data_IF_941305520840
#
_entry.id   IF_941305520840
#
_cell.length_a   1.000
_cell.length_b   1.000
_cell.length_c   1.000
_cell.angle_alpha   90.00
_cell.angle_beta   90.00
_cell.angle_gamma   90.00
#
_symmetry.space_group_name_H-M   'P 1'
#
loop_
_entity.id
_entity.type
_entity.pdbx_description
1 polymer ?
#
# COMPACT_ATOMS: atom_id res chain seq x y z
N UNK A 1 -16.02 4.68 30.76
CA UNK A 1 -16.29 4.89 29.03
C UNK A 1 -14.92 5.92 28.71
N UNK A 2 -14.43 5.68 27.17
CA UNK A 2 -13.04 6.22 27.08
C UNK A 2 -13.61 7.88 27.18
N UNK A 3 -12.59 8.42 26.84
CA UNK A 3 -13.19 10.22 27.00
C UNK A 3 -12.80 10.93 25.88
N UNK A 4 -14.91 11.31 25.38
CA UNK A 4 -14.95 11.94 23.81
C UNK A 4 -14.34 12.94 23.84
N UNK A 5 -13.27 12.74 22.41
CA UNK A 5 -12.21 14.15 22.40
C UNK A 5 -12.88 15.57 22.18
N UNK A 6 -12.52 16.49 22.33
CA UNK A 6 -13.20 17.96 21.92
C UNK A 6 -13.45 18.27 20.59
N UNK A 7 -13.72 18.78 19.92
CA UNK A 7 -13.63 19.18 18.50
C UNK A 7 -12.54 19.22 17.79
N UNK A 8 -11.80 20.46 18.50
CA UNK A 8 -10.42 20.77 18.36
C UNK A 8 -9.47 19.40 18.50
N UNK A 9 -9.37 18.78 19.66
CA UNK A 9 -8.52 17.47 20.09
C UNK A 9 -8.60 16.54 18.79
N UNK A 10 -9.75 16.79 18.34
CA UNK A 10 -10.67 15.87 17.32
C UNK A 10 -9.65 15.75 15.99
N UNK A 11 -9.49 17.22 15.53
CA UNK A 11 -8.99 18.09 14.37
C UNK A 11 -7.47 17.78 14.50
N UNK A 12 -6.92 17.86 15.37
CA UNK A 12 -5.67 17.55 15.91
C UNK A 12 -5.11 15.96 15.56
N UNK A 13 -5.73 15.35 16.21
CA UNK A 13 -6.00 13.91 15.86
C UNK A 13 -5.89 13.08 14.56
N UNK A 14 -7.01 14.04 14.07
CA UNK A 14 -6.91 13.23 12.53
C UNK A 14 -5.63 14.30 11.37
N UNK A 15 -5.43 15.09 11.28
CA UNK A 15 -4.13 15.68 11.11
C UNK A 15 -3.16 14.77 11.84
N UNK A 16 -2.93 14.27 12.71
CA UNK A 16 -1.97 13.79 12.90
C UNK A 16 -1.74 12.12 12.26
N UNK A 17 -2.78 11.36 12.60
CA UNK A 17 -3.39 10.55 11.85
C UNK A 17 -3.30 10.21 9.99
N UNK A 18 -3.84 11.42 9.60
CA UNK A 18 -3.24 12.05 8.23
C UNK A 18 -1.57 11.78 7.65
N UNK A 19 -0.81 12.58 8.78
CA UNK A 19 0.28 12.44 8.72
C UNK A 19 1.16 11.24 8.68
N UNK A 20 0.74 10.21 10.01
CA UNK A 20 1.24 9.11 9.91
C UNK A 20 0.98 8.10 8.64
N UNK A 21 -0.38 7.86 7.95
CA UNK A 21 -0.68 7.26 6.95
C UNK A 21 0.11 7.77 5.85
N UNK A 22 0.00 8.84 5.92
CA UNK A 22 1.31 9.61 4.75
C UNK A 22 3.00 9.29 4.71
N UNK A 23 2.87 9.05 5.75
CA UNK A 23 4.30 9.00 6.32
C UNK A 23 4.97 7.56 7.16
N UNK A 24 3.54 6.56 6.52
CA UNK A 24 3.59 5.14 7.03
C UNK A 24 5.24 3.86 6.64
N UNK A 25 5.41 4.57 5.10
CA UNK A 25 6.90 4.28 4.51
C UNK A 25 7.98 4.84 5.56
N UNK A 26 8.14 6.22 5.38
CA UNK A 26 9.50 6.87 6.16
C UNK A 26 9.40 5.97 7.89
N UNK A 27 7.91 6.06 8.22
CA UNK A 27 8.46 5.46 9.94
C UNK A 27 9.13 4.52 9.89
N UNK A 28 8.41 3.41 9.08
CA UNK A 28 8.69 1.61 8.76
C UNK A 28 10.16 1.74 8.31
N UNK A 29 10.65 3.05 7.72
CA UNK A 29 12.43 2.59 7.23
C UNK A 29 13.30 3.11 8.85
N UNK A 30 12.78 4.39 9.31
CA UNK A 30 13.54 4.54 10.21
C UNK A 30 13.33 3.20 11.55
N UNK A 31 12.37 2.22 11.68
CA UNK A 31 11.97 2.19 12.65
C UNK A 31 12.75 0.66 12.36
N UNK A 32 12.70 0.47 11.63
CA UNK A 32 13.25 -1.24 10.40
C UNK A 32 15.18 -1.15 10.47
N UNK A 33 15.61 0.04 10.14
CA UNK A 33 16.78 0.35 9.94
C UNK A 33 17.69 0.89 11.28
N UNK A 34 16.79 1.06 12.28
CA UNK A 34 17.46 1.68 13.91
C UNK A 34 17.34 0.35 14.78
N UNK A 35 15.98 -0.75 14.64
CA UNK A 35 16.11 -1.48 15.72
C UNK A 35 15.90 -2.91 15.22
N UNK A 36 15.89 -3.15 13.61
CA UNK A 36 15.24 -4.35 13.32
C UNK A 36 16.37 -4.91 12.06
N UNK A 37 16.83 -4.40 11.31
CA UNK A 37 17.71 -4.50 10.39
C UNK A 37 18.98 -5.56 10.74
N UNK A 38 19.64 -4.76 12.02
CA UNK A 38 20.54 -5.69 12.85
C UNK A 38 20.00 -7.50 13.14
N UNK A 39 18.91 -7.37 13.53
CA UNK A 39 18.26 -8.54 13.81
C UNK A 39 17.53 -9.66 12.49
N UNK A 40 18.12 -8.83 11.87
CA UNK A 40 17.51 -9.77 10.20
C UNK A 40 16.09 -9.83 10.14
N UNK A 41 15.13 -8.85 10.82
CA UNK A 41 13.93 -9.09 10.38
C UNK A 41 13.88 -8.34 9.24
N UNK A 42 12.48 -8.83 8.07
CA UNK A 42 12.15 -8.25 6.97
C UNK A 42 11.55 -7.15 7.11
N UNK A 43 11.99 -6.37 6.27
CA UNK A 43 10.98 -4.68 6.14
C UNK A 43 9.61 -4.88 6.21
N UNK A 44 9.25 -5.88 5.16
CA UNK A 44 7.70 -6.13 5.02
C UNK A 44 6.35 -6.40 6.38
N UNK A 45 6.86 -7.09 7.14
CA UNK A 45 6.05 -7.33 8.44
C UNK A 45 6.10 -6.02 9.51
N UNK A 46 7.26 -5.04 9.46
CA UNK A 46 7.49 -3.64 10.14
C UNK A 46 6.45 -2.60 9.51
N UNK A 47 6.20 -3.14 7.87
CA UNK A 47 5.79 -2.29 7.49
C UNK A 47 4.01 -2.17 7.77
N UNK A 48 3.65 -3.97 7.91
CA UNK A 48 2.40 -4.11 8.37
C UNK A 48 1.44 -3.78 9.63
N UNK A 49 2.89 -3.88 10.48
CA UNK A 49 2.89 -3.56 11.80
C UNK A 49 2.04 -2.15 12.01
N UNK A 50 2.76 -1.34 11.59
CA UNK A 50 3.16 0.06 11.60
C UNK A 50 1.74 1.10 11.29
N UNK A 51 1.26 0.21 9.88
CA UNK A 51 -0.15 0.49 9.45
C UNK A 51 -1.07 0.05 9.90
N UNK A 52 -0.94 -1.43 10.69
CA UNK A 52 -1.96 -1.67 11.46
C UNK A 52 -2.41 -0.87 12.52
N UNK A 53 -0.79 -0.45 13.23
CA UNK A 53 -0.79 0.95 14.10
C UNK A 53 -1.80 1.56 13.72
N UNK A 54 -1.80 2.41 12.58
CA UNK A 54 -2.47 3.53 12.29
C UNK A 54 -4.02 3.05 11.85
N UNK A 55 -3.95 2.09 11.32
CA UNK A 55 -5.46 1.49 11.31
C UNK A 55 -6.60 1.50 12.27
N UNK A 56 -5.94 0.69 13.40
CA UNK A 56 -6.51 0.92 15.09
C UNK A 56 -6.50 2.57 15.51
N UNK A 57 -5.86 3.20 15.55
CA UNK A 57 -6.25 4.39 15.76
C UNK A 57 -6.98 5.06 15.31
N UNK A 58 -7.29 5.09 13.55
CA UNK A 58 -8.04 5.45 13.09
C UNK A 58 -9.33 5.08 13.38
N UNK A 59 -9.54 3.57 14.05
CA UNK A 59 -10.84 2.85 13.90
C UNK A 59 -11.00 3.57 15.54
N UNK A 60 -9.96 3.39 16.82
CA UNK A 60 -10.77 4.40 17.81
C UNK A 60 -11.02 5.64 17.80
N UNK A 61 -10.68 6.33 16.83
CA UNK A 61 -11.15 7.86 16.79
C UNK A 61 -12.10 8.16 16.22
N UNK A 62 -12.23 7.36 14.85
CA UNK A 62 -13.38 7.74 13.48
C UNK A 62 -14.50 6.68 14.12
N UNK A 63 -14.26 5.65 15.08
CA UNK A 63 -15.04 4.13 15.04
C UNK A 63 -15.12 3.64 13.88
N UNK A 64 -15.56 2.27 13.92
CA UNK A 64 -15.42 0.85 12.81
C UNK A 64 -16.33 1.25 12.20
N UNK A 65 -17.17 2.10 11.92
CA UNK A 65 -17.95 2.28 10.77
C UNK A 65 -17.52 3.47 9.34
N UNK A 66 -16.40 3.38 9.26
CA UNK A 66 -15.61 3.74 8.66
C UNK A 66 -14.62 2.92 7.25
N UNK A 67 -14.98 1.49 7.84
CA UNK A 67 -14.87 0.53 6.82
C UNK A 67 -16.26 0.61 6.38
N UNK A 68 -17.38 0.72 6.24
CA UNK A 68 -18.74 -0.19 5.84
C UNK A 68 -19.27 0.97 5.89
N UNK A 69 -19.29 3.05 5.85
CA UNK A 69 -19.91 4.04 5.64
C UNK A 69 -19.56 5.36 4.88
N UNK A 70 -19.42 4.81 3.60
CA UNK A 70 -19.05 5.82 2.44
C UNK A 70 -20.76 6.69 2.15
N UNK A 71 -21.33 7.73 2.33
CA UNK A 71 -22.35 8.17 2.11
C UNK A 71 -22.94 8.61 0.66
N UNK A 72 -24.11 8.33 0.20
CA UNK A 72 -25.02 7.59 0.75
C UNK A 72 -24.71 6.10 0.84
N UNK A 73 -24.80 5.37 1.81
CA UNK A 73 -24.71 4.11 2.27
C UNK A 73 -25.53 3.28 1.68
N UNK A 74 -25.01 2.45 0.57
CA UNK A 74 -26.31 1.31 0.07
C UNK A 74 -26.69 0.35 1.19
N UNK A 75 -27.29 -0.66 0.57
CA UNK A 75 -28.13 -1.36 1.71
C UNK A 75 -26.82 -2.57 2.26
N UNK A 76 -26.80 -2.93 3.12
CA UNK A 76 -25.75 -3.83 3.78
C UNK A 76 -25.00 -4.83 2.73
N UNK A 77 -26.30 -5.34 2.33
CA UNK A 77 -26.28 -6.73 1.54
C UNK A 77 -25.76 -6.40 0.13
N UNK A 78 -25.86 -5.19 -0.49
CA UNK A 78 -25.69 -4.78 -1.90
C UNK A 78 -24.24 -3.93 -1.52
N UNK A 79 -23.83 -4.06 -0.41
CA UNK A 79 -22.38 -3.49 -0.18
C UNK A 79 -21.37 -5.42 -0.05
N UNK A 80 -21.77 -6.37 0.39
CA UNK A 80 -21.38 -7.33 0.56
C UNK A 80 -21.38 -8.03 -0.70
N UNK A 81 -22.53 -8.14 -1.63
CA UNK A 81 -22.87 -8.60 -3.32
C UNK A 81 -21.94 -7.49 -3.79
N UNK A 82 -22.05 -6.33 -4.04
CA UNK A 82 -20.80 -6.26 -5.11
C UNK A 82 -19.52 -5.86 -4.87
N UNK A 83 -19.05 -6.13 -3.53
CA UNK A 83 -17.50 -6.10 -3.60
C UNK A 83 -17.06 -7.15 -3.71
N UNK A 84 -17.30 -7.85 -4.26
CA UNK A 84 -16.52 -8.96 -4.92
C UNK A 84 -16.13 -8.86 -6.47
N UNK A 85 -17.53 -8.47 -7.37
CA UNK A 85 -17.27 -8.06 -8.94
C UNK A 85 -16.52 -6.61 -8.74
N UNK A 86 -16.76 -5.91 -8.23
CA UNK A 86 -15.87 -4.73 -7.88
C UNK A 86 -14.58 -4.87 -7.65
N UNK A 87 -14.51 -5.67 -6.79
CA UNK A 87 -12.85 -5.75 -6.69
C UNK A 87 -12.27 -6.79 -7.54
N UNK A 88 -13.01 -7.66 -7.87
CA UNK A 88 -12.55 -8.49 -9.24
C UNK A 88 -12.09 -7.05 -10.57
N UNK A 89 -12.83 -6.25 -10.75
CA UNK A 89 -12.60 -5.15 -11.69
C UNK A 89 -11.44 -4.38 -10.96
N UNK A 90 -11.25 -3.88 -9.96
CA UNK A 90 -10.03 -3.39 -9.15
C UNK A 90 -9.09 -4.18 -9.80
N UNK A 91 -8.69 -5.37 -9.38
CA UNK A 91 -7.71 -6.03 -9.67
C UNK A 91 -6.97 -6.34 -11.08
N UNK A 92 -8.56 -5.98 -12.06
CA UNK A 92 -8.14 -6.41 -13.43
C UNK A 92 -7.52 -4.91 -13.84
N UNK A 93 -8.32 -3.95 -13.53
CA UNK A 93 -7.06 -2.06 -13.68
C UNK A 93 -5.99 -2.18 -13.15
N UNK A 94 -6.00 -2.49 -12.07
CA UNK A 94 -4.67 -2.02 -11.57
C UNK A 94 -3.63 -3.51 -11.75
N UNK A 95 -3.71 -5.11 -12.37
CA UNK A 95 -3.15 -5.57 -13.58
C UNK A 95 -2.82 -5.23 -14.63
N UNK A 96 -3.55 -3.84 -15.32
CA UNK A 96 -3.65 -4.17 -16.79
C UNK A 96 -2.60 -2.45 -16.77
N UNK A 97 -2.82 -1.92 -15.75
CA UNK A 97 -2.05 -0.60 -15.39
C UNK A 97 -0.66 -0.72 -15.26
N UNK A 98 -0.40 -2.28 -14.45
CA UNK A 98 0.53 -2.26 -14.11
C UNK A 98 1.39 -2.97 -15.11
N UNK A 99 0.88 -3.65 -16.39
CA UNK A 99 1.62 -4.02 -17.37
C UNK A 99 1.97 -2.82 -18.25
N UNK A 100 0.67 -2.04 -18.58
CA UNK A 100 0.89 -0.73 -19.14
C UNK A 100 2.18 -0.13 -19.35
N UNK A 101 2.02 0.33 -17.74
CA UNK A 101 3.62 1.62 -17.20
C UNK A 101 5.17 0.79 -17.33
N UNK A 102 4.59 -0.76 -16.88
CA UNK A 102 6.40 -1.03 -16.98
C UNK A 102 6.71 -1.28 -18.41
N UNK A 103 5.56 -1.96 -19.48
CA UNK A 103 6.29 -1.64 -21.02
C UNK A 103 6.60 -0.43 -21.48
N UNK A 104 5.88 0.52 -20.94
CA UNK A 104 6.05 2.04 -21.08
C UNK A 104 7.52 2.36 -20.83
N UNK A 105 7.84 2.03 -19.25
CA UNK A 105 9.29 2.31 -18.87
C UNK A 105 10.17 1.85 -19.01
N UNK A 106 9.86 0.44 -19.58
CA UNK A 106 11.00 -0.37 -20.22
C UNK A 106 11.23 -0.53 -21.91
N UNK A 107 9.79 -0.34 -22.36
CA UNK A 107 9.74 -0.17 -23.78
C UNK A 107 10.64 0.66 -24.68
N UNK A 108 10.68 2.26 -23.50
CA UNK A 108 11.69 3.37 -24.38
C UNK A 108 13.59 2.88 -23.87
N UNK A 109 13.47 1.89 -23.29
CA UNK A 109 14.97 1.27 -23.41
C UNK A 109 15.41 0.31 -23.52
N UNK A 110 14.53 -0.01 -24.64
CA UNK A 110 14.67 -1.64 -24.89
C UNK A 110 16.45 -1.10 -26.23
N UNK A 111 16.34 0.16 -26.88
CA UNK A 111 17.72 0.50 -27.61
C UNK A 111 18.81 0.82 -26.63
N UNK A 112 19.03 0.79 -25.30
CA UNK A 112 20.36 0.69 -24.79
C UNK A 112 20.57 -0.77 -24.15
N UNK A 113 21.26 -1.76 -25.08
CA UNK A 113 22.11 -2.80 -24.81
C UNK A 113 22.67 -3.10 -22.82
N UNK A 114 22.02 -3.62 -22.33
CA UNK A 114 22.35 -3.94 -20.49
C UNK A 114 23.77 -4.62 -21.14
N UNK A 115 24.89 -3.72 -20.95
CA UNK A 115 26.45 -4.30 -20.22
C UNK A 115 25.79 -5.08 -19.22
N UNK A 116 26.63 -6.92 -19.08
CA UNK A 116 26.59 -7.58 -17.95
C UNK A 116 27.08 -6.56 -17.13
N UNK A 117 26.60 -6.12 -16.06
CA UNK A 117 27.28 -5.47 -14.64
C UNK A 117 28.07 -6.60 -13.76
N UNK A 118 29.74 -6.43 -14.08
CA UNK A 118 30.51 -7.46 -13.57
C UNK A 118 30.03 -7.21 -12.05
N UNK A 119 30.47 -8.09 -11.62
CA UNK A 119 30.47 -8.14 -9.76
C UNK A 119 29.79 -7.08 -9.30
N UNK A 120 29.36 -6.89 -9.13
CA UNK A 120 28.61 -5.72 -8.08
C UNK A 120 29.55 -6.45 -6.30
N UNK A 121 30.82 -5.77 -6.34
CA UNK A 121 31.56 -5.62 -4.88
C UNK A 121 30.23 -4.82 -3.81
N UNK A 122 30.39 -5.40 -3.21
CA UNK A 122 29.85 -5.22 -1.42
C UNK A 122 29.83 -4.03 -1.36
N UNK A 123 29.14 -2.97 -1.52
CA UNK A 123 29.71 -1.11 -1.44
C UNK A 123 29.51 -1.44 0.20
N UNK A 124 30.17 -0.83 0.86
CA UNK A 124 30.00 -0.57 1.99
C UNK A 124 28.69 0.38 2.78
N UNK A 125 28.52 0.17 3.76
CA UNK A 125 27.52 0.71 4.31
C UNK A 125 27.21 1.89 4.54
N UNK A 126 26.73 2.91 3.51
CA UNK A 126 27.42 3.72 3.51
C UNK A 126 26.56 4.61 5.16
N UNK A 127 27.55 5.45 5.38
CA UNK A 127 27.42 6.61 7.05
C UNK A 127 26.42 7.36 7.01
N UNK A 128 25.46 7.54 6.13
CA UNK A 128 24.70 9.01 6.10
C UNK A 128 23.45 8.79 6.56
N UNK A 129 23.07 7.63 7.16
CA UNK A 129 21.81 7.54 8.02
C UNK A 129 20.29 7.27 6.91
N UNK A 130 20.89 7.33 5.69
CA UNK A 130 19.62 7.07 4.30
C UNK A 130 19.26 5.56 4.96
N UNK A 131 18.43 4.94 4.84
CA UNK A 131 18.11 3.70 4.69
C UNK A 131 17.72 3.54 3.07
N UNK A 132 18.88 2.32 2.93
CA UNK A 132 18.49 1.97 1.65
C UNK A 132 17.88 0.07 1.17
N UNK A 133 17.31 0.26 0.47
CA UNK A 133 16.60 -1.26 0.05
C UNK A 133 17.71 -2.15 -0.13
N UNK A 134 17.89 -3.19 0.98
CA UNK A 134 18.78 -4.28 0.36
C UNK A 134 17.55 -5.31 -0.37
N UNK A 135 18.79 -6.35 -1.27
CA UNK A 135 18.28 -7.62 -1.91
C UNK A 135 17.17 -8.51 -1.32
N UNK A 136 17.89 -8.27 -0.03
CA UNK A 136 16.80 -9.15 0.84
C UNK A 136 15.74 -8.24 1.03
N UNK A 137 15.32 -7.26 1.57
CA UNK A 137 14.24 -6.76 1.70
C UNK A 137 13.45 -6.42 0.07
N UNK A 138 13.87 -6.63 -0.86
CA UNK A 138 13.29 -6.59 -1.81
C UNK A 138 12.81 -8.14 -2.55
N UNK A 139 13.11 -9.22 -2.17
CA UNK A 139 12.64 -10.79 -1.59
C UNK A 139 11.30 -10.40 -1.28
N UNK A 140 10.26 -10.89 -1.80
CA UNK A 140 8.87 -11.10 -1.29
C UNK A 140 9.19 -12.45 0.23
N UNK A 141 8.79 -12.75 1.19
CA UNK A 141 8.86 -13.30 1.78
C UNK A 141 8.00 -14.93 1.18
N UNK A 142 8.36 -15.92 1.64
CA UNK A 142 8.16 -17.34 0.75
C UNK A 142 6.76 -18.09 0.91
N UNK A 143 6.03 -16.92 1.63
CA UNK A 143 4.68 -16.63 1.49
C UNK A 143 3.64 -15.70 1.48
N UNK A 144 2.34 -15.78 0.59
CA UNK A 144 1.47 -14.77 0.53
C UNK A 144 1.21 -13.67 1.52
N UNK A 145 1.33 -14.49 2.90
CA UNK A 145 0.54 -14.21 3.78
C UNK A 145 0.90 -12.93 4.46
N UNK A 146 2.18 -12.21 4.24
CA UNK A 146 2.60 -10.78 4.70
C UNK A 146 2.17 -9.84 3.25
N UNK A 147 2.33 -10.71 2.08
CA UNK A 147 1.99 -10.06 0.69
C UNK A 147 0.07 -9.16 1.36
N UNK A 148 -0.61 -10.37 1.21
CA UNK A 148 -1.96 -10.36 1.88
C UNK A 148 -2.46 -9.47 3.03
N UNK A 149 -1.74 -9.49 3.87
CA UNK A 149 -1.67 -8.51 4.99
C UNK A 149 -1.56 -7.06 5.15
N UNK A 150 -0.30 -6.98 4.15
CA UNK A 150 -0.14 -5.42 3.56
C UNK A 150 -1.30 -5.01 2.47
N UNK A 151 -2.13 -5.65 1.53
CA UNK A 151 -3.28 -5.38 1.07
C UNK A 151 -4.73 -5.00 2.31
N UNK A 152 -4.62 -5.66 3.01
CA UNK A 152 -5.76 -5.33 3.90
C UNK A 152 -5.36 -3.76 4.62
N UNK A 153 -4.12 -3.98 5.31
CA UNK A 153 -3.75 -2.73 6.55
C UNK A 153 -3.56 -1.77 5.36
N UNK A 154 -3.25 -1.35 4.19
CA UNK A 154 -3.04 -0.69 3.15
C UNK A 154 -4.70 0.50 3.16
N UNK A 155 -5.50 -0.85 2.23
CA UNK A 155 -6.46 -0.40 2.07
C UNK A 155 -7.81 0.42 3.34
N UNK A 156 -7.72 -0.66 4.53
CA UNK A 156 -7.60 0.16 5.69
C UNK A 156 -7.14 1.71 5.94
N UNK A 157 -5.83 1.62 6.26
CA UNK A 157 -5.60 3.14 5.55
C UNK A 157 -6.02 4.14 4.63
N UNK A 158 -5.68 3.64 3.67
CA UNK A 158 -6.08 4.72 2.50
C UNK A 158 -7.17 5.15 2.43
N UNK A 159 -8.45 3.66 1.70
CA UNK A 159 -9.75 4.08 1.70
C UNK A 159 -10.89 3.52 2.68
N UNK A 160 -9.87 3.35 4.28
CA UNK A 160 -11.22 3.80 5.36
C UNK A 160 -11.06 4.82 6.12
N UNK A 161 -9.43 4.57 6.58
CA UNK A 161 -9.76 6.31 7.55
C UNK A 161 -8.86 7.30 6.99
N UNK A 162 -8.25 7.31 5.88
CA UNK A 162 -7.85 8.62 4.92
C UNK A 162 -9.15 9.02 4.01
N UNK A 163 -9.98 8.19 3.69
CA UNK A 163 -11.07 8.40 2.60
C UNK A 163 -12.19 9.17 3.80
N UNK A 164 -11.94 8.19 4.71
CA UNK A 164 -13.08 9.24 5.51
C UNK A 164 -12.72 10.50 5.88
N UNK A 165 -11.13 11.02 6.49
CA UNK A 165 -10.74 11.89 6.75
C UNK A 165 -11.19 13.17 5.66
N UNK A 166 -10.82 12.47 4.27
CA UNK A 166 -10.93 13.42 2.69
C UNK A 166 -12.67 13.85 2.83
N UNK A 167 -13.10 12.80 2.90
CA UNK A 167 -14.37 13.17 2.61
C UNK A 167 -15.17 14.35 3.42
N UNK A 168 -14.86 14.50 5.19
CA UNK A 168 -15.27 15.11 5.90
C UNK A 168 -15.01 17.02 5.36
N UNK A 169 -14.27 17.25 4.16
CA UNK A 169 -14.06 18.48 3.43
C UNK A 169 -15.04 19.09 3.37
N UNK A 170 -15.68 20.02 3.64
CA UNK A 170 -17.30 21.03 3.19
C UNK A 170 -16.86 21.36 1.82
N UNK A 171 -15.96 21.66 1.45
CA UNK A 171 -15.53 22.19 0.09
C UNK A 171 -15.08 21.20 -0.72
N UNK A 172 -15.73 20.82 -1.94
CA UNK A 172 -15.85 20.03 -2.79
C UNK A 172 -14.04 20.22 -3.64
N UNK A 173 -13.65 21.43 -3.82
CA UNK A 173 -12.02 21.40 -4.22
C UNK A 173 -11.13 20.66 -3.46
N UNK A 174 -11.47 21.13 -1.74
CA UNK A 174 -10.47 20.19 -0.89
C UNK A 174 -10.85 18.62 -0.76
N UNK A 175 -12.11 18.20 -0.94
CA UNK A 175 -12.16 16.75 -0.55
C UNK A 175 -11.54 16.49 -1.85
N UNK A 176 -11.73 16.57 -3.27
CA UNK A 176 -10.84 16.14 -4.13
C UNK A 176 -9.58 16.43 -4.06
N UNK A 177 -9.01 17.27 -3.60
CA UNK A 177 -7.23 17.69 -3.64
C UNK A 177 -6.94 16.46 -2.27
N UNK A 178 -7.73 16.62 -1.12
CA UNK A 178 -7.22 15.35 -0.19
C UNK A 178 -7.52 13.65 -0.44
N UNK A 179 -8.35 13.54 -1.69
CA UNK A 179 -8.43 11.97 -1.94
C UNK A 179 -7.27 11.72 -3.29
N UNK A 180 -6.88 12.70 -4.18
CA UNK A 180 -5.91 12.64 -4.73
C UNK A 180 -4.29 12.30 -4.03
N UNK A 181 -4.31 13.28 -3.21
CA UNK A 181 -3.05 13.65 -1.97
C UNK A 181 -2.96 12.04 -1.51
N UNK A 182 -4.19 10.93 -1.12
CA UNK A 182 -4.91 10.02 -0.98
C UNK A 182 -3.64 8.58 -1.62
N UNK A 183 -4.34 9.09 -3.16
CA UNK A 183 -3.76 8.31 -4.20
C UNK A 183 -2.58 8.52 -4.55
N UNK A 184 -1.70 9.79 -4.36
CA UNK A 184 -0.66 10.04 -4.38
C UNK A 184 0.37 9.10 -3.67
N UNK A 185 0.09 9.04 -2.56
CA UNK A 185 0.43 8.80 -1.14
C UNK A 185 0.70 7.09 -0.81
N UNK A 186 -0.72 6.62 -1.26
CA UNK A 186 -0.55 5.38 -1.62
C UNK A 186 0.57 4.74 -2.66
N UNK A 187 0.59 5.69 -3.52
CA UNK A 187 1.45 5.09 -4.58
C UNK A 187 3.17 5.34 -4.19
N UNK A 188 3.41 6.29 -3.57
CA UNK A 188 4.85 6.82 -2.69
C UNK A 188 5.06 5.86 -2.32
N UNK A 189 3.99 4.88 -1.20
CA UNK A 189 4.09 4.09 -0.30
C UNK A 189 4.81 2.64 -0.98
N UNK A 190 5.09 3.13 -2.58
CA UNK A 190 5.40 1.85 -3.23
C UNK A 190 7.22 2.07 -4.02
N UNK A 191 7.56 3.48 -3.37
CA UNK A 191 9.17 4.59 -3.87
C UNK A 191 9.87 3.20 -3.53
N UNK A 192 9.83 1.96 -2.61
CA UNK A 192 10.89 1.59 -2.07
C UNK A 192 11.17 0.50 -3.56
N UNK A 193 10.18 0.17 -4.48
CA UNK A 193 10.38 -0.40 -5.21
C UNK A 193 10.73 0.23 -6.57
N UNK A 194 11.16 1.63 -6.76
CA UNK A 194 11.19 2.24 -7.36
C UNK A 194 10.20 3.25 -8.62
N UNK A 195 10.38 4.12 -9.21
CA UNK A 195 9.24 5.23 -9.56
C UNK A 195 8.84 4.42 -10.75
N UNK A 196 8.72 3.52 -10.95
CA UNK A 196 8.14 2.88 -12.57
C UNK A 196 7.04 1.83 -11.05
N UNK A 197 7.24 1.13 -10.05
CA UNK A 197 6.37 0.84 -9.65
C UNK A 197 5.04 1.66 -8.70
N UNK A 198 5.87 3.18 -8.36
CA UNK A 198 5.05 4.36 -7.99
C UNK A 198 4.37 4.52 -9.31
N UNK A 199 4.49 4.67 -10.34
CA UNK A 199 3.45 5.01 -11.50
C UNK A 199 2.86 3.45 -11.96
N UNK A 200 3.04 2.28 -11.50
CA UNK A 200 2.31 1.19 -11.99
C UNK A 200 0.83 0.95 -11.11
N UNK A 201 1.48 1.59 -9.23
CA UNK A 201 0.35 1.91 -8.55
C UNK A 201 -0.83 3.01 -8.80
N UNK A 202 -0.53 3.85 -9.52
CA UNK A 202 -1.93 5.11 -9.76
C UNK A 202 -3.17 3.92 -10.53
N UNK A 203 -2.93 3.58 -10.83
CA UNK A 203 -4.03 2.76 -12.04
C UNK A 203 -4.66 1.81 -10.57
N UNK A 204 -4.36 1.33 -10.09
CA UNK A 204 -4.64 0.47 -8.95
C UNK A 204 -5.39 1.31 -7.41
N UNK A 205 -4.62 2.37 -7.46
CA UNK A 205 -4.98 3.52 -6.54
C UNK A 205 -6.29 4.02 -6.91
N UNK A 206 -6.50 4.82 -7.60
CA UNK A 206 -7.39 5.09 -8.48
C UNK A 206 -9.04 4.04 -8.28
N UNK A 207 -8.64 3.23 -9.24
CA UNK A 207 -9.73 2.28 -8.64
C UNK A 207 -10.35 1.58 -7.68
N UNK A 208 -9.55 1.88 -6.73
CA UNK A 208 -9.82 1.13 -5.58
C UNK A 208 -10.35 2.21 -4.44
N UNK A 209 -10.01 3.59 -4.76
CA UNK A 209 -10.65 4.89 -4.22
C UNK A 209 -12.01 4.80 -5.33
N UNK A 210 -11.95 4.73 -6.21
CA UNK A 210 -13.52 4.55 -7.12
C UNK A 210 -14.30 3.54 -6.37
N UNK A 211 -13.84 2.24 -6.28
CA UNK A 211 -14.93 1.43 -5.72
C UNK A 211 -15.12 1.89 -4.48
N UNK A 212 -14.66 2.67 -3.40
CA UNK A 212 -14.99 3.01 -1.95
C UNK A 212 -16.05 3.94 -2.47
N UNK A 213 -16.43 4.47 -3.55
CA UNK A 213 -17.24 6.02 -3.79
C UNK A 213 -18.22 5.32 -4.24
N UNK A 214 -18.40 4.11 -5.17
CA UNK A 214 -19.22 3.06 -5.67
C UNK A 214 -20.38 2.16 -4.30
N UNK A 215 -19.37 1.49 -4.14
CA UNK A 215 -19.54 0.50 -3.14
C UNK A 215 -19.99 0.88 -2.00
N UNK A 216 -19.78 2.16 -1.19
CA UNK A 216 -19.71 2.35 0.14
C UNK A 216 -18.98 1.83 1.19
N UNK A 217 -17.96 1.04 0.90
CA UNK A 217 -17.36 -0.15 2.06
C UNK A 217 -15.85 0.03 1.19
N UNK A 218 -14.82 -0.60 2.16
CA UNK A 218 -13.44 -0.38 2.30
C UNK A 218 -13.23 -2.16 1.31
N UNK A 219 -14.09 -2.88 1.77
CA UNK A 219 -14.21 -4.64 0.95
C UNK A 219 -14.40 -5.06 -0.15
N UNK A 220 -14.93 -3.86 -0.98
CA UNK A 220 -14.34 -4.29 -2.72
C UNK A 220 -12.75 -3.61 -3.14
N UNK A 221 -12.01 -2.50 -2.65
CA UNK A 221 -10.90 -2.04 -2.97
C UNK A 221 -9.78 -3.28 -2.21
N UNK A 222 -9.77 -4.02 -1.03
CA UNK A 222 -9.58 -4.93 0.06
C UNK A 222 -9.26 -6.21 -0.80
N UNK A 223 -10.81 -7.17 -1.72
CA UNK A 223 -10.90 -7.79 -2.34
C UNK A 223 -9.94 -7.74 -3.50
N UNK A 224 -9.66 -6.74 -4.04
CA UNK A 224 -9.35 -6.16 -5.15
C UNK A 224 -7.69 -6.43 -5.21
N UNK A 225 -7.00 -6.07 -3.98
CA UNK A 225 -5.65 -5.91 -3.78
C UNK A 225 -5.49 -6.90 -3.62
N UNK A 226 -6.10 -8.21 -2.89
CA UNK A 226 -5.29 -9.73 -2.53
C UNK A 226 -5.20 -10.36 -3.77
N UNK A 227 -6.06 -9.83 -4.84
CA UNK A 227 -6.31 -10.57 -5.91
C UNK A 227 -5.36 -10.21 -6.58
N UNK A 228 -4.54 -8.79 -6.88
CA UNK A 228 -3.61 -8.38 -7.32
C UNK A 228 -2.71 -8.78 -6.98
N UNK A 229 -2.03 -8.73 -5.57
CA UNK A 229 -1.31 -9.23 -4.88
C UNK A 229 -0.93 -11.08 -5.11
N UNK A 230 -1.86 -11.79 -4.97
CA UNK A 230 -2.08 -13.03 -5.12
C UNK A 230 -1.53 -13.55 -6.58
N UNK A 231 -2.16 -12.71 -7.69
CA UNK A 231 -1.51 -12.82 -9.02
C UNK A 231 0.04 -12.28 -8.88
N UNK A 232 0.06 -11.53 -8.48
CA UNK A 232 2.22 -10.90 -8.72
C UNK A 232 2.61 -11.69 -7.94
N UNK A 233 2.26 -12.78 -6.74
CA UNK A 233 3.05 -13.66 -6.04
C UNK A 233 3.10 -14.46 -6.78
N UNK A 234 1.94 -15.31 -7.50
CA UNK A 234 2.11 -16.23 -8.59
C UNK A 234 2.82 -15.99 -9.70
N UNK A 235 2.97 -14.78 -10.02
CA UNK A 235 4.02 -14.52 -11.40
C UNK A 235 5.54 -14.68 -10.62
N UNK A 236 5.64 -14.16 -9.88
CA UNK A 236 6.73 -14.08 -8.72
C UNK A 236 7.32 -15.17 -8.35
N UNK A 237 6.76 -16.67 -8.00
CA UNK A 237 7.21 -17.61 -6.99
C UNK A 237 8.27 -18.12 -7.47
N UNK A 238 9.27 -18.50 -6.91
CA UNK A 238 10.27 -19.47 -7.73
C UNK A 238 9.67 -20.56 -8.23
N UNK A 239 10.48 -21.15 -9.64
CA UNK A 239 10.02 -22.39 -9.88
C UNK A 239 10.24 -23.46 -9.04
N UNK A 240 9.21 -24.40 -9.00
CA UNK A 240 9.98 -26.09 -7.85
C UNK A 240 11.37 -26.36 -8.73
N UNK A 241 12.24 -26.42 -8.41
CA UNK A 241 13.60 -27.16 -9.26
C UNK A 241 14.40 -26.68 -8.92
N UNK A 242 14.87 -24.95 -8.82
CA UNK A 242 16.12 -23.96 -8.83
C UNK A 242 16.77 -24.42 -7.20
N UNK A 243 17.11 -25.26 -6.39
CA UNK A 243 17.65 -24.98 -5.25
C UNK A 243 18.88 -25.92 -5.10
N UNK A 244 19.15 -26.46 -6.17
CA UNK A 244 19.74 -27.91 -6.20
C UNK A 244 21.81 -28.01 -6.57
N UNK A 245 22.26 -26.32 -7.35
CA UNK A 245 23.09 -26.85 -8.34
C UNK A 245 24.11 -25.27 -7.68
N UNK A 246 24.08 -24.81 -5.97
CA UNK A 246 25.04 -24.16 -5.84
C UNK A 246 25.23 -23.89 -4.21
N UNK A 247 26.08 -25.31 -3.57
CA UNK A 247 26.43 -25.74 -2.65
C UNK A 247 27.59 -27.45 -2.78
N UNK A 248 28.55 -26.86 -3.62
CA UNK A 248 29.84 -27.71 -3.91
C UNK A 248 30.87 -26.64 -4.01
#
# INVERSE_FOLDING_TARGET
MPPTPTPDMRLYLLTGLGMCSLAALHLTGALHSRYLDRRGTPMLPVYVGVSAAVTVAGLLLLGPGVLWGSAPTPPALWRLASSVPVGAGVALVGAAGDALVLRLVHGGRAGVRRRPACAATARPREADGTWRPSVRDRRLPTGPTWTLAAAVVEETVFRGVWYDVATRADALPLRLAALALGVVAFALAHLFFGWGQVLAKLPLSVAATAAVALTGTVLAPVVGHLLFNLRAWHRNRPAPGTRGVAAS
#
